data_IF_745509194079
#
_entry.id   IF_745509194079
#
_cell.length_a   1.000
_cell.length_b   1.000
_cell.length_c   1.000
_cell.angle_alpha   90.00
_cell.angle_beta   90.00
_cell.angle_gamma   90.00
#
_symmetry.space_group_name_H-M   'P 1'
#
loop_
_entity.id
_entity.type
_entity.pdbx_description
1 polymer ?
#
# COMPACT_ATOMS: atom_id res chain seq x y z
N UNK A 1 -8.41 45.24 5.96
CA UNK A 1 -7.46 46.11 7.09
C UNK A 1 -8.20 47.09 7.99
N UNK A 2 -9.51 48.04 7.87
CA UNK A 2 -10.42 48.69 8.50
C UNK A 2 -11.06 47.77 9.60
N UNK A 3 -11.40 46.78 9.40
CA UNK A 3 -11.80 45.98 10.78
C UNK A 3 -11.60 45.27 11.77
N UNK A 4 -9.81 45.17 11.37
CA UNK A 4 -8.85 44.99 11.88
C UNK A 4 -8.45 46.44 13.20
N UNK A 5 -8.35 47.40 12.88
CA UNK A 5 -8.25 48.50 13.35
C UNK A 5 -9.33 49.17 14.41
N UNK A 6 -10.67 48.83 14.71
CA UNK A 6 -11.64 48.62 15.09
C UNK A 6 -11.78 47.64 15.84
N UNK A 7 -11.33 46.55 15.83
CA UNK A 7 -11.17 45.81 17.43
C UNK A 7 -10.21 46.06 18.50
N UNK A 8 -9.29 46.55 17.74
CA UNK A 8 -8.06 47.09 18.88
C UNK A 8 -8.66 48.76 19.14
N UNK A 9 -9.47 49.04 18.83
CA UNK A 9 -9.62 49.91 19.47
C UNK A 9 -11.16 49.96 20.89
N UNK A 10 -11.52 48.97 20.94
CA UNK A 10 -11.84 48.56 22.28
C UNK A 10 -11.93 49.24 23.50
N UNK A 11 -12.29 50.28 23.81
CA UNK A 11 -11.58 51.15 25.08
C UNK A 11 -12.88 49.99 26.12
N UNK A 12 -13.00 49.93 26.99
CA UNK A 12 -12.22 49.45 28.25
C UNK A 12 -12.13 48.04 29.13
N UNK A 13 -10.67 47.29 29.17
CA UNK A 13 -10.73 46.26 30.19
C UNK A 13 -9.50 45.94 28.87
N UNK A 14 -7.96 45.69 30.16
CA UNK A 14 -6.77 44.83 29.34
C UNK A 14 -6.78 43.50 29.05
N UNK A 15 -8.26 42.86 30.33
CA UNK A 15 -8.49 41.60 29.82
C UNK A 15 -9.09 40.95 28.47
N UNK A 16 -9.81 41.97 28.10
CA UNK A 16 -10.78 41.68 26.84
C UNK A 16 -10.09 41.73 25.84
N UNK A 17 -8.77 42.67 25.42
CA UNK A 17 -7.84 42.79 24.75
C UNK A 17 -6.97 41.90 24.34
N UNK A 18 -6.55 41.14 25.72
CA UNK A 18 -5.70 39.84 25.32
C UNK A 18 -6.75 38.47 24.89
N UNK A 19 -7.82 38.41 25.56
CA UNK A 19 -8.73 37.45 25.29
C UNK A 19 -8.74 37.48 23.37
N UNK A 20 -9.29 38.43 23.11
CA UNK A 20 -8.70 38.60 21.25
C UNK A 20 -7.88 38.78 20.56
N UNK A 21 -6.46 38.98 21.37
CA UNK A 21 -5.73 38.22 21.04
C UNK A 21 -5.43 36.96 20.44
N UNK A 22 -5.41 36.02 21.82
CA UNK A 22 -5.31 34.60 21.97
C UNK A 22 -6.37 34.41 20.87
N UNK A 23 -7.57 34.64 20.43
CA UNK A 23 -8.81 34.06 20.10
C UNK A 23 -8.22 34.11 18.38
N UNK A 24 -7.22 35.15 17.81
CA UNK A 24 -6.91 35.38 16.58
C UNK A 24 -5.61 34.85 16.67
N UNK A 25 -5.40 34.33 17.57
CA UNK A 25 -3.65 33.17 17.58
C UNK A 25 -4.71 31.49 16.96
N UNK A 26 -5.29 31.27 18.00
CA UNK A 26 -6.26 30.20 17.21
C UNK A 26 -6.76 30.15 16.46
N UNK A 27 -7.25 30.96 15.68
CA UNK A 27 -8.05 30.79 14.33
C UNK A 27 -6.83 31.26 13.27
N UNK A 28 -5.34 31.22 13.58
CA UNK A 28 -3.90 30.93 12.82
C UNK A 28 -3.80 29.78 12.66
N UNK A 29 -3.88 29.54 13.72
CA UNK A 29 -3.32 27.94 13.91
C UNK A 29 -4.15 26.75 13.30
N UNK A 30 -5.78 26.77 13.90
CA UNK A 30 -6.53 26.04 13.09
C UNK A 30 -6.24 26.12 11.41
N UNK A 31 -6.45 27.65 11.06
CA UNK A 31 -6.20 27.67 9.52
C UNK A 31 -4.91 27.02 8.70
N UNK A 32 -4.21 27.31 9.20
CA UNK A 32 -2.48 26.35 9.18
C UNK A 32 -2.84 25.14 8.97
N UNK A 33 -3.32 23.87 10.21
CA UNK A 33 -3.45 22.78 9.82
C UNK A 33 -4.51 22.35 8.91
N UNK A 34 -5.79 23.32 8.31
CA UNK A 34 -6.36 22.80 7.59
C UNK A 34 -5.37 22.97 5.86
N UNK A 35 -4.77 24.13 5.87
CA UNK A 35 -3.91 24.48 4.75
C UNK A 35 -2.92 23.46 4.83
N UNK A 36 -2.43 22.62 5.55
CA UNK A 36 -1.66 21.43 5.11
C UNK A 36 -2.13 20.12 5.13
N UNK A 37 -3.35 19.98 5.29
CA UNK A 37 -3.96 18.73 4.78
C UNK A 37 -4.43 18.73 3.70
N UNK A 38 -5.18 19.85 3.37
CA UNK A 38 -5.25 20.12 1.56
C UNK A 38 -4.13 20.19 0.98
N UNK A 39 -2.69 20.78 1.40
CA UNK A 39 -1.77 20.57 0.01
C UNK A 39 -1.27 18.72 -0.21
N UNK A 40 -1.29 18.30 1.21
CA UNK A 40 -1.20 17.05 1.44
C UNK A 40 -2.28 15.55 0.64
N UNK A 41 -3.57 16.16 0.38
CA UNK A 41 -4.62 15.37 -0.55
C UNK A 41 -4.59 15.83 -1.63
N UNK A 42 -3.96 17.44 -2.11
CA UNK A 42 -3.37 17.58 -3.74
C UNK A 42 -2.03 16.52 -4.06
N UNK A 43 -1.07 16.86 -3.26
CA UNK A 43 0.00 15.89 -3.78
C UNK A 43 -0.36 14.66 -3.90
N UNK A 44 -1.53 13.95 -2.75
CA UNK A 44 -1.88 12.52 -3.05
C UNK A 44 -2.39 12.05 -4.29
N UNK A 45 -3.64 13.32 -4.65
CA UNK A 45 -4.62 12.76 -5.64
C UNK A 45 -3.72 13.18 -7.01
N UNK A 46 -2.64 13.91 -7.15
CA UNK A 46 -1.47 14.15 -7.80
C UNK A 46 -0.79 12.89 -8.13
N UNK A 47 -0.50 12.22 -7.28
CA UNK A 47 0.60 11.03 -7.30
C UNK A 47 -0.61 10.05 -7.85
N UNK A 48 -1.77 9.81 -7.18
CA UNK A 48 -3.04 8.61 -7.87
C UNK A 48 -2.81 9.19 -9.43
N UNK A 49 -3.22 10.20 -9.83
CA UNK A 49 -3.43 10.32 -11.46
C UNK A 49 -2.02 10.14 -12.09
N UNK A 50 -0.71 10.22 -11.88
CA UNK A 50 -0.11 9.97 -12.40
C UNK A 50 0.65 8.10 -12.55
N UNK A 51 -0.29 7.76 -11.28
CA UNK A 51 -0.02 6.21 -11.26
C UNK A 51 -1.26 5.29 -12.07
N UNK A 52 -2.37 6.09 -12.80
CA UNK A 52 -3.32 5.77 -13.20
C UNK A 52 -2.87 6.06 -14.46
N UNK A 53 -1.93 6.87 -15.04
CA UNK A 53 -1.57 7.45 -16.37
C UNK A 53 -0.93 6.29 -16.79
N UNK A 54 0.62 6.26 -15.55
CA UNK A 54 1.27 4.95 -15.97
C UNK A 54 1.10 3.46 -16.34
N UNK A 55 -0.37 3.21 -15.58
CA UNK A 55 -0.99 1.59 -15.46
C UNK A 55 -1.70 2.09 -16.87
N UNK A 56 -2.33 3.04 -17.22
CA UNK A 56 -3.08 2.90 -18.69
C UNK A 56 -2.08 3.13 -19.69
N UNK A 57 -1.20 3.20 -19.47
CA UNK A 57 -0.01 3.12 -20.67
C UNK A 57 0.97 1.89 -20.88
N UNK A 58 1.19 1.65 -19.87
CA UNK A 58 1.35 -0.07 -19.31
C UNK A 58 0.38 -0.97 -20.45
N UNK A 59 -0.94 -1.04 -20.01
CA UNK A 59 -2.21 -1.26 -20.88
C UNK A 59 -2.22 -1.39 -22.66
N UNK A 60 -1.41 0.14 -22.69
CA UNK A 60 -1.64 -0.01 -24.12
C UNK A 60 -0.41 -0.42 -25.00
N UNK A 61 0.80 -0.26 -23.67
CA UNK A 61 1.82 -0.78 -24.56
C UNK A 61 2.11 -2.19 -24.02
N UNK A 62 1.07 -2.77 -23.34
CA UNK A 62 1.24 -4.83 -23.98
C UNK A 62 0.19 -4.85 -24.99
N UNK A 63 -0.99 -4.10 -25.00
CA UNK A 63 -2.18 -4.38 -26.01
C UNK A 63 -1.06 -4.42 -26.93
N UNK A 64 -0.12 -3.48 -27.59
CA UNK A 64 0.83 -3.43 -28.92
C UNK A 64 1.67 -4.77 -29.04
N UNK A 65 2.03 -5.02 -28.13
CA UNK A 65 2.59 -6.15 -27.85
C UNK A 65 2.03 -7.63 -28.02
N UNK A 66 1.17 -7.77 -27.82
CA UNK A 66 -0.32 -9.29 -27.76
C UNK A 66 -1.37 -9.05 -28.61
N UNK A 67 -0.89 -8.18 -29.85
CA UNK A 67 -1.78 -8.23 -31.01
C UNK A 67 -1.47 -9.63 -32.25
N UNK A 68 -0.32 -10.59 -31.90
CA UNK A 68 0.18 -11.32 -32.26
C UNK A 68 -0.63 -13.38 -32.52
N UNK A 69 -0.95 -13.22 -31.11
CA UNK A 69 -1.54 -14.62 -30.31
C UNK A 69 -2.64 -14.45 -29.92
N UNK A 70 -3.53 -13.84 -30.43
CA UNK A 70 -5.28 -14.51 -29.66
C UNK A 70 -5.91 -14.44 -30.95
N UNK A 71 -6.01 -15.40 -31.27
CA UNK A 71 -7.26 -16.13 -32.49
C UNK A 71 -7.84 -16.86 -31.95
N UNK A 72 -7.47 -18.01 -30.51
CA UNK A 72 -7.60 -19.24 -30.47
C UNK A 72 -8.28 -19.36 -28.57
N UNK A 73 -9.10 -18.35 -28.23
CA UNK A 73 -9.17 -18.39 -26.71
C UNK A 73 -10.61 -17.68 -26.47
N UNK A 74 -11.49 -17.59 -27.35
CA UNK A 74 -12.93 -17.12 -26.71
C UNK A 74 -13.78 -19.20 -26.62
N UNK A 75 -13.47 -19.53 -25.31
CA UNK A 75 -14.75 -20.53 -25.29
C UNK A 75 -15.42 -20.05 -23.99
N UNK A 76 -16.60 -20.40 -23.99
CA UNK A 76 -17.74 -19.66 -22.80
C UNK A 76 -17.19 -20.16 -21.28
N UNK A 77 -17.74 -18.96 -20.82
CA UNK A 77 -18.09 -18.69 -19.35
C UNK A 77 -18.24 -20.48 -18.73
N UNK A 78 -17.25 -21.25 -17.94
CA UNK A 78 -17.85 -22.15 -17.25
C UNK A 78 -16.96 -22.03 -15.73
N UNK A 79 -18.06 -21.38 -14.70
CA UNK A 79 -17.89 -20.97 -13.55
C UNK A 79 -17.18 -21.82 -12.44
N UNK A 80 -16.29 -22.81 -12.94
CA UNK A 80 -15.88 -23.68 -12.20
C UNK A 80 -14.17 -24.00 -12.17
N UNK A 81 -13.43 -22.96 -12.46
CA UNK A 81 -12.33 -22.86 -12.67
C UNK A 81 -11.28 -22.24 -11.63
N UNK A 82 -11.52 -21.78 -10.53
CA UNK A 82 -10.79 -20.99 -9.49
C UNK A 82 -10.23 -21.70 -8.55
N UNK A 83 -10.43 -22.98 -8.18
CA UNK A 83 -9.59 -23.93 -7.29
C UNK A 83 -8.02 -24.14 -8.02
N UNK A 84 -8.00 -24.94 -8.84
CA UNK A 84 -6.63 -25.24 -9.77
C UNK A 84 -5.79 -23.47 -9.62
N UNK A 85 -6.01 -22.85 -10.34
CA UNK A 85 -5.55 -21.43 -10.37
C UNK A 85 -4.78 -21.41 -8.77
N UNK A 86 -5.40 -21.09 -7.62
CA UNK A 86 -4.93 -20.74 -6.40
C UNK A 86 -3.53 -21.76 -6.25
N UNK A 87 -3.39 -22.62 -5.98
CA UNK A 87 -2.26 -23.96 -5.54
C UNK A 87 -0.98 -23.40 -6.28
N UNK A 88 -1.90 -23.24 -8.22
CA UNK A 88 -0.72 -22.78 -8.56
C UNK A 88 0.29 -21.34 -8.89
N UNK A 89 -0.57 -20.51 -8.37
CA UNK A 89 -0.27 -19.26 -7.90
C UNK A 89 0.41 -19.14 -6.41
N UNK A 90 -0.07 -19.64 -5.76
CA UNK A 90 1.08 -19.89 -4.59
C UNK A 90 2.09 -20.52 -4.40
N UNK A 91 2.51 -21.32 -5.15
CA UNK A 91 3.78 -22.14 -5.20
C UNK A 91 4.39 -20.93 -6.55
N UNK A 92 4.29 -20.46 -6.80
CA UNK A 92 4.45 -19.38 -7.91
C UNK A 92 4.87 -18.51 -7.02
N UNK A 93 4.18 -17.80 -6.25
CA UNK A 93 4.94 -16.77 -5.20
C UNK A 93 5.81 -17.44 -4.42
N UNK A 94 5.94 -18.68 -3.65
CA UNK A 94 6.66 -19.46 -2.65
C UNK A 94 8.38 -19.21 -3.47
N UNK A 95 8.06 -19.39 -5.06
CA UNK A 95 8.94 -20.25 -5.58
C UNK A 95 10.09 -18.88 -5.94
N UNK A 96 9.69 -17.43 -6.25
CA UNK A 96 9.88 -15.89 -6.61
C UNK A 96 10.24 -15.50 -5.02
N UNK A 97 9.78 -15.84 -3.73
CA UNK A 97 10.92 -15.58 -2.50
C UNK A 97 11.88 -16.64 -2.48
N UNK A 98 11.94 -17.79 -2.79
CA UNK A 98 12.95 -18.57 -3.09
C UNK A 98 14.24 -17.70 -3.29
N UNK A 99 13.88 -17.76 -4.90
CA UNK A 99 14.80 -16.96 -5.67
C UNK A 99 15.40 -15.99 -5.71
N UNK A 100 14.27 -15.01 -5.46
CA UNK A 100 15.05 -13.61 -4.89
C UNK A 100 15.88 -13.87 -3.23
N UNK A 101 15.32 -14.82 -2.58
CA UNK A 101 16.02 -15.24 -1.24
C UNK A 101 17.31 -15.29 -1.41
N UNK A 102 17.83 -16.72 -2.26
CA UNK A 102 18.90 -16.78 -2.54
C UNK A 102 19.63 -15.78 -2.86
N UNK A 103 19.45 -14.73 -3.70
CA UNK A 103 20.39 -12.97 -4.09
C UNK A 103 20.19 -12.25 -2.96
N UNK A 104 19.37 -12.64 -2.31
CA UNK A 104 19.63 -11.41 -0.91
C UNK A 104 20.08 -12.45 0.07
N UNK A 105 21.02 -13.62 -0.11
CA UNK A 105 21.76 -14.30 1.25
C UNK A 105 21.06 -14.87 1.95
N UNK A 106 19.49 -15.21 1.68
CA UNK A 106 18.37 -15.87 2.74
C UNK A 106 18.46 -17.32 1.87
N UNK A 107 18.22 -18.64 3.02
CA UNK A 107 17.74 -19.61 2.78
C UNK A 107 16.17 -20.27 2.81
N UNK A 108 15.40 -20.36 2.15
CA UNK A 108 13.79 -20.77 2.27
C UNK A 108 14.14 -22.24 3.13
N UNK A 109 13.45 -22.69 4.14
CA UNK A 109 13.32 -23.77 4.79
C UNK A 109 12.11 -23.79 5.41
N UNK A 110 11.55 -25.09 4.77
CA UNK A 110 10.19 -25.12 4.89
C UNK A 110 9.90 -25.97 6.44
N UNK A 111 10.95 -25.83 7.06
CA UNK A 111 10.75 -26.54 8.65
C UNK A 111 10.04 -25.29 9.50
N UNK A 112 10.65 -24.32 9.36
CA UNK A 112 10.26 -22.77 10.04
C UNK A 112 8.87 -22.42 9.72
N UNK A 113 8.27 -23.60 10.96
CA UNK A 113 6.81 -22.76 10.68
C UNK A 113 6.37 -22.15 12.02
N UNK A 114 7.14 -22.41 13.06
CA UNK A 114 6.84 -21.58 14.43
C UNK A 114 8.29 -20.83 14.70
N UNK A 115 7.93 -19.30 14.62
CA UNK A 115 8.84 -18.36 14.92
C UNK A 115 8.20 -16.85 14.94
N UNK A 116 9.09 -16.07 15.01
CA UNK A 116 8.84 -14.85 14.80
C UNK A 116 8.33 -14.36 13.46
N UNK A 117 6.81 -14.01 12.86
CA UNK A 117 5.87 -13.95 12.06
C UNK A 117 6.15 -12.33 11.54
N UNK A 118 6.64 -12.21 10.60
CA UNK A 118 6.64 -10.57 9.77
C UNK A 118 5.60 -10.83 8.77
N UNK A 119 4.34 -9.84 9.08
CA UNK A 119 3.73 -9.29 7.83
C UNK A 119 4.21 -8.91 6.78
N UNK A 120 4.06 -8.93 5.59
CA UNK A 120 5.21 -8.61 4.36
C UNK A 120 4.52 -8.18 3.66
N UNK A 121 2.99 -8.53 3.21
CA UNK A 121 2.15 -8.02 2.40
C UNK A 121 0.80 -8.65 2.44
N UNK A 122 -0.55 -7.74 2.35
CA UNK A 122 -2.26 -7.75 2.22
C UNK A 122 -2.17 -7.38 1.25
N UNK A 123 -3.02 -8.38 0.30
CA UNK A 123 -3.33 -8.72 -1.15
C UNK A 123 -4.72 -9.36 -1.11
N UNK A 124 -5.52 -8.98 -2.70
CA UNK A 124 -6.40 -9.81 -2.81
C UNK A 124 -6.16 -10.47 -4.24
N UNK A 125 -5.11 -10.69 -4.70
CA UNK A 125 -4.13 -11.68 -5.55
C UNK A 125 -3.27 -11.64 -5.10
N UNK A 126 -2.27 -13.44 -5.56
CA UNK A 126 -1.31 -13.55 -4.28
C UNK A 126 -0.03 -13.00 -5.77
N UNK A 127 -0.39 -11.84 -6.56
CA UNK A 127 0.74 -10.80 -6.91
C UNK A 127 0.88 -10.01 -6.02
N UNK A 128 2.48 -10.28 -6.19
CA UNK A 128 3.67 -9.37 -5.40
C UNK A 128 4.99 -8.88 -6.94
N UNK A 129 5.36 -8.08 -6.51
CA UNK A 129 6.19 -7.55 -7.85
C UNK A 129 7.83 -7.72 -7.34
N UNK A 130 8.75 -8.15 -7.88
CA UNK A 130 10.34 -8.65 -7.37
C UNK A 130 10.86 -7.50 -6.29
N UNK A 131 10.75 -6.47 -7.21
CA UNK A 131 11.32 -5.13 -5.67
C UNK A 131 10.38 -5.75 -4.62
N UNK A 132 9.06 -5.46 -4.67
CA UNK A 132 8.55 -5.89 -3.08
C UNK A 132 9.13 -7.07 -2.39
N UNK A 133 8.94 -8.21 -3.34
CA UNK A 133 9.59 -9.27 -2.44
C UNK A 133 11.01 -9.01 -2.00
N UNK A 134 11.89 -8.49 -2.63
CA UNK A 134 13.40 -8.11 -2.45
C UNK A 134 13.37 -7.57 -0.97
N UNK A 135 12.17 -6.16 -1.11
CA UNK A 135 12.51 -5.27 -0.14
C UNK A 135 11.74 -5.92 1.33
N UNK A 136 10.91 -7.36 1.35
CA UNK A 136 10.89 -7.93 2.47
C UNK A 136 12.07 -8.44 3.25
N UNK A 137 12.48 -8.99 2.82
CA UNK A 137 14.01 -9.64 3.32
C UNK A 137 14.57 -8.47 3.92
N UNK A 138 15.03 -7.32 3.60
CA UNK A 138 15.49 -6.55 4.64
C UNK A 138 14.88 -6.27 6.60
N UNK A 139 13.98 -6.61 6.43
CA UNK A 139 13.02 -6.81 7.85
C UNK A 139 13.65 -8.16 8.88
N UNK A 140 13.91 -9.19 7.77
CA UNK A 140 14.15 -10.93 8.29
C UNK A 140 15.91 -10.66 8.62
N UNK A 141 16.15 -11.54 9.94
CA UNK A 141 17.69 -11.07 10.21
C UNK A 141 18.70 -12.46 10.05
N UNK A 142 17.90 -13.19 10.19
CA UNK A 142 18.23 -14.67 9.75
C UNK A 142 18.38 -15.40 8.42
N UNK A 143 19.96 -16.26 8.24
CA UNK A 143 19.96 -16.36 7.42
C UNK A 143 18.75 -17.33 6.50
N UNK A 144 18.04 -18.12 7.87
CA UNK A 144 17.29 -19.26 7.16
C UNK A 144 15.72 -18.01 7.26
N UNK A 145 14.96 -19.02 6.46
CA UNK A 145 13.27 -17.95 6.66
C UNK A 145 11.85 -19.23 5.92
N UNK A 146 11.13 -19.26 7.12
CA UNK A 146 9.71 -19.60 6.84
C UNK A 146 8.84 -18.55 6.02
N UNK A 147 7.50 -19.28 4.86
CA UNK A 147 6.53 -18.30 4.37
C UNK A 147 5.41 -19.00 4.69
N UNK A 148 4.95 -17.97 5.45
CA UNK A 148 3.03 -18.76 5.31
C UNK A 148 1.83 -17.63 4.82
N UNK A 149 1.39 -18.31 4.04
CA UNK A 149 0.36 -17.73 3.17
C UNK A 149 -1.02 -18.18 4.11
N UNK A 150 -2.23 -17.02 4.31
CA UNK A 150 -3.38 -17.28 5.22
C UNK A 150 -4.46 -17.25 3.93
N UNK A 151 -5.16 -17.62 3.74
CA UNK A 151 -6.71 -16.89 3.39
C UNK A 151 -7.76 -16.63 4.22
N UNK A 152 -8.05 -15.53 4.04
CA UNK A 152 -9.36 -15.03 4.68
C UNK A 152 -10.35 -14.41 3.99
N UNK A 153 -11.40 -14.42 4.53
CA UNK A 153 -12.63 -13.94 3.33
C UNK A 153 -13.02 -12.19 4.18
N UNK A 154 -13.10 -11.25 3.28
CA UNK A 154 -13.64 -9.79 3.36
C UNK A 154 -14.89 -9.57 2.80
N UNK A 155 -16.22 -10.24 2.89
CA UNK A 155 -16.91 -10.02 2.56
C UNK A 155 -17.17 -10.75 0.94
N UNK A 156 -17.20 -10.57 -0.11
CA UNK A 156 -17.61 -11.61 -1.15
C UNK A 156 -16.32 -11.79 -1.77
N UNK A 157 -14.93 -11.09 -1.40
CA UNK A 157 -13.70 -11.25 -1.81
C UNK A 157 -12.75 -11.86 -1.02
N UNK A 158 -11.76 -12.52 -2.06
CA UNK A 158 -10.80 -13.27 -1.03
C UNK A 158 -9.60 -12.26 -0.48
N UNK A 159 -8.81 -12.60 0.98
CA UNK A 159 -8.10 -12.08 0.90
C UNK A 159 -6.78 -13.15 1.54
N UNK A 160 -5.76 -12.43 0.65
CA UNK A 160 -4.26 -12.98 1.22
C UNK A 160 -3.23 -12.17 2.46
N UNK A 161 -2.90 -13.09 3.20
CA UNK A 161 -1.71 -12.35 3.92
C UNK A 161 -0.44 -12.91 3.96
N UNK A 162 0.50 -12.57 3.60
CA UNK A 162 2.25 -13.42 3.35
C UNK A 162 2.69 -13.03 4.51
N UNK A 163 2.82 -13.84 5.22
CA UNK A 163 4.05 -13.91 6.10
C UNK A 163 5.68 -14.36 6.38
N UNK A 164 6.50 -13.69 6.75
CA UNK A 164 7.67 -14.50 6.34
C UNK A 164 8.31 -14.71 8.20
N UNK A 165 8.50 -16.17 8.40
CA UNK A 165 8.69 -16.49 9.66
C UNK A 165 10.53 -16.83 9.97
N UNK A 166 10.84 -16.21 10.64
CA UNK A 166 12.67 -16.50 11.28
C UNK A 166 12.22 -17.51 12.52
N UNK A 167 13.18 -18.25 12.82
CA UNK A 167 13.41 -18.77 14.13
C UNK A 167 13.86 -17.96 15.12
N UNK A 168 13.46 -18.40 15.89
CA UNK A 168 13.43 -17.38 17.34
C UNK A 168 15.40 -17.75 18.07
#
# INVERSE_FOLDING_TARGET
MEYIKDLFNFKENKKYKIIIVILLIIIIFMQTGLSMTKKKIRILTENTNKLNEQIRENEISSSYNEANSIDDLITDEDTKKDTDNYEVKKNDLINRFKEIGELENKTYNTNIKDGKKYLVFETLNLEMTDNQIKSTFKNIISDEFGIEITESKLAENKFFKIYLIEEN
#
